data_IF_371252182265
#
_entry.id   IF_371252182265
#
_cell.length_a   1.000
_cell.length_b   1.000
_cell.length_c   1.000
_cell.angle_alpha   90.00
_cell.angle_beta   90.00
_cell.angle_gamma   90.00
#
_symmetry.space_group_name_H-M   'P 1'
#
loop_
_entity.id
_entity.type
_entity.pdbx_description
1 polymer ?
#
# COMPACT_ATOMS: atom_id res chain seq x y z
N UNK A 1 24.67 9.79 22.99
CA UNK A 1 23.93 9.65 24.65
C UNK A 1 22.49 9.87 24.34
N UNK A 2 22.04 10.45 23.72
CA UNK A 2 20.11 10.57 23.56
C UNK A 2 19.69 9.64 23.39
N UNK A 3 20.22 9.26 21.40
CA UNK A 3 19.89 7.83 21.23
C UNK A 3 20.06 6.53 21.94
N UNK A 4 21.20 6.56 22.53
CA UNK A 4 21.37 5.18 23.59
C UNK A 4 20.18 5.10 24.64
N UNK A 5 19.79 6.75 24.92
CA UNK A 5 19.04 7.05 25.93
C UNK A 5 17.67 6.49 26.20
N UNK A 6 16.99 6.94 24.77
CA UNK A 6 15.81 6.77 24.50
C UNK A 6 15.54 5.33 24.33
N UNK A 7 16.85 4.43 23.60
CA UNK A 7 16.29 3.24 23.22
C UNK A 7 16.64 2.84 24.58
N UNK A 8 17.16 3.25 25.43
CA UNK A 8 17.11 2.40 27.38
C UNK A 8 15.64 1.98 27.54
N UNK A 9 15.19 3.61 27.70
CA UNK A 9 13.94 3.58 28.76
C UNK A 9 12.52 3.08 27.47
N UNK A 10 12.86 2.99 26.10
CA UNK A 10 11.69 2.27 24.94
C UNK A 10 12.63 1.45 24.15
N UNK A 11 12.79 0.54 24.65
CA UNK A 11 13.45 -0.39 23.15
C UNK A 11 12.15 -0.51 21.91
N UNK A 12 11.48 -0.11 22.18
CA UNK A 12 10.25 -0.73 20.80
C UNK A 12 9.92 0.65 20.50
N UNK A 13 10.92 1.73 20.94
CA UNK A 13 11.29 2.79 19.76
C UNK A 13 11.66 2.69 18.67
N UNK A 14 12.99 1.74 18.64
CA UNK A 14 13.22 1.34 17.50
C UNK A 14 12.70 0.78 16.07
N UNK A 15 11.16 0.55 16.39
CA UNK A 15 10.31 0.51 15.24
C UNK A 15 9.84 1.12 14.91
N UNK A 16 9.45 2.34 15.73
CA UNK A 16 8.65 3.62 15.24
C UNK A 16 9.82 4.44 14.22
N UNK A 17 9.35 4.67 13.19
CA UNK A 17 9.71 5.28 12.19
C UNK A 17 10.30 6.68 12.45
N UNK A 18 9.41 7.60 13.05
CA UNK A 18 9.40 8.86 13.96
C UNK A 18 11.08 8.25 14.70
N UNK A 19 11.80 7.70 15.07
CA UNK A 19 13.06 7.65 15.86
C UNK A 19 14.03 7.79 14.89
N UNK A 20 13.84 7.32 14.21
CA UNK A 20 15.26 7.39 12.56
C UNK A 20 14.98 8.60 12.05
N UNK A 21 14.14 8.92 11.66
CA UNK A 21 13.48 10.32 10.81
C UNK A 21 14.16 11.70 11.53
N UNK A 22 13.79 11.92 13.27
CA UNK A 22 14.68 12.56 13.91
C UNK A 22 16.08 12.65 14.20
N UNK A 23 16.69 11.49 14.25
CA UNK A 23 17.92 11.73 14.39
C UNK A 23 18.47 11.71 13.32
N UNK A 24 18.01 11.03 12.40
CA UNK A 24 18.72 11.08 10.99
C UNK A 24 18.83 13.07 10.51
N UNK A 25 17.35 13.09 10.67
CA UNK A 25 17.31 15.23 10.50
C UNK A 25 18.49 15.69 11.39
N UNK A 26 18.99 15.29 12.63
CA UNK A 26 19.44 15.66 13.60
C UNK A 26 21.33 15.62 12.90
N UNK A 27 21.65 14.20 12.58
CA UNK A 27 22.57 14.07 12.21
C UNK A 27 22.88 14.40 10.68
N UNK A 28 21.86 15.25 10.03
CA UNK A 28 22.32 15.99 8.54
C UNK A 28 22.02 17.29 8.80
N UNK A 29 21.88 17.83 9.78
CA UNK A 29 22.37 19.00 10.75
C UNK A 29 23.86 18.97 10.91
N UNK A 30 24.00 18.55 12.26
CA UNK A 30 25.47 18.12 12.22
C UNK A 30 26.24 17.86 11.36
N UNK A 31 26.38 17.14 10.35
CA UNK A 31 27.38 16.70 9.37
C UNK A 31 27.16 18.08 8.56
N UNK A 32 26.44 18.77 7.91
CA UNK A 32 26.17 20.01 7.23
C UNK A 32 26.67 21.36 7.70
N UNK A 33 26.36 21.45 8.86
CA UNK A 33 26.63 22.64 10.09
C UNK A 33 28.25 22.15 10.60
N UNK A 34 28.16 22.02 10.75
CA UNK A 34 29.09 21.35 12.12
C UNK A 34 30.43 21.70 11.32
N UNK A 35 31.37 22.55 11.73
CA UNK A 35 32.33 22.68 11.34
C UNK A 35 32.84 23.86 10.42
N UNK A 36 31.81 24.13 9.72
CA UNK A 36 32.01 24.57 8.57
C UNK A 36 32.08 26.70 9.03
N UNK A 37 32.76 26.84 8.81
CA UNK A 37 33.29 28.48 8.96
C UNK A 37 32.83 29.90 8.17
N UNK A 38 32.43 30.37 8.50
CA UNK A 38 31.53 31.54 7.75
C UNK A 38 30.01 31.70 8.55
N UNK A 39 30.18 32.84 8.27
CA UNK A 39 29.11 33.42 8.77
C UNK A 39 27.80 33.78 7.69
N UNK A 40 26.78 33.13 7.39
CA UNK A 40 25.93 33.31 6.64
C UNK A 40 24.54 33.88 6.87
N UNK A 41 23.90 34.60 6.59
CA UNK A 41 22.49 35.35 6.75
C UNK A 41 21.78 33.99 7.43
N UNK A 42 20.88 34.39 8.44
CA UNK A 42 19.62 33.30 9.03
C UNK A 42 18.65 32.59 7.97
N UNK A 43 18.66 33.76 7.12
CA UNK A 43 17.36 32.73 6.37
C UNK A 43 17.83 32.20 4.81
N UNK A 44 19.49 32.23 4.57
CA UNK A 44 20.09 31.56 3.68
C UNK A 44 20.76 30.05 4.63
N UNK A 45 21.18 29.65 6.07
CA UNK A 45 21.04 28.73 6.50
C UNK A 45 19.45 28.20 6.97
N UNK A 46 18.37 28.82 7.01
CA UNK A 46 17.36 28.79 7.31
C UNK A 46 17.08 27.90 5.78
N UNK A 47 16.23 28.76 4.68
CA UNK A 47 16.27 27.79 3.23
C UNK A 47 17.35 26.74 2.72
N UNK A 48 18.59 26.33 2.89
CA UNK A 48 19.29 25.53 2.87
C UNK A 48 19.35 24.57 3.78
N UNK A 49 18.89 24.89 5.67
CA UNK A 49 18.90 23.69 5.83
C UNK A 49 17.33 22.29 5.11
N UNK A 50 15.92 23.12 5.35
CA UNK A 50 15.34 22.56 4.42
C UNK A 50 15.62 21.58 3.52
N UNK A 51 16.37 22.00 2.61
CA UNK A 51 16.66 21.49 1.15
C UNK A 51 17.81 20.28 1.86
N UNK A 52 18.68 20.32 2.04
CA UNK A 52 19.81 19.41 3.23
C UNK A 52 18.87 18.23 3.51
N UNK A 53 18.10 18.95 4.49
CA UNK A 53 17.29 17.77 4.91
C UNK A 53 16.70 16.71 4.55
N UNK A 54 15.89 17.59 3.16
CA UNK A 54 15.09 16.28 2.57
C UNK A 54 16.08 15.63 1.37
N UNK A 55 16.82 16.17 1.06
CA UNK A 55 18.31 15.53 0.35
C UNK A 55 18.73 14.21 1.27
N UNK A 56 19.01 14.41 2.53
CA UNK A 56 19.49 13.31 3.59
C UNK A 56 18.39 12.71 3.98
N UNK A 57 17.13 13.23 4.34
CA UNK A 57 16.34 12.40 4.76
C UNK A 57 15.36 11.32 4.17
N UNK A 58 15.72 11.33 2.11
CA UNK A 58 15.47 11.09 1.19
C UNK A 58 15.53 9.74 1.03
N UNK A 59 16.82 9.19 1.92
CA UNK A 59 16.85 7.39 1.76
C UNK A 59 16.45 6.73 3.08
N UNK A 60 16.52 7.80 3.79
CA UNK A 60 15.69 6.81 5.28
C UNK A 60 14.74 7.02 4.75
N UNK A 61 13.42 7.79 4.64
CA UNK A 61 12.41 7.42 3.99
C UNK A 61 11.99 6.53 3.04
N UNK A 62 12.73 6.02 1.83
CA UNK A 62 12.56 5.12 1.25
C UNK A 62 13.16 4.43 2.05
N UNK A 63 14.23 3.89 2.69
CA UNK A 63 14.50 2.38 3.39
C UNK A 63 13.30 2.28 4.28
N UNK A 64 12.03 3.18 5.12
CA UNK A 64 11.00 2.98 5.53
C UNK A 64 10.03 3.03 5.41
N UNK A 65 10.33 2.80 3.89
CA UNK A 65 8.84 2.88 3.19
C UNK A 65 7.74 3.68 2.97
N UNK A 66 8.43 5.25 3.70
CA UNK A 66 7.37 6.17 3.72
C UNK A 66 7.32 7.02 2.71
N UNK A 67 6.09 7.94 2.30
CA UNK A 67 5.73 8.56 0.99
C UNK A 67 6.93 9.62 1.49
N UNK A 68 7.25 10.61 0.10
CA UNK A 68 7.97 11.88 0.10
C UNK A 68 6.99 12.67 -0.67
N UNK A 69 7.06 13.38 0.01
CA UNK A 69 5.92 14.66 0.39
C UNK A 69 7.70 15.74 -0.41
N UNK A 70 7.22 15.77 -2.12
CA UNK A 70 7.95 17.28 -2.40
C UNK A 70 7.66 18.42 -2.84
N UNK A 71 6.60 18.78 -1.84
CA UNK A 71 5.99 20.12 -1.06
C UNK A 71 6.77 20.07 0.14
N UNK A 72 7.31 19.12 0.72
CA UNK A 72 7.71 19.43 2.19
C UNK A 72 8.67 20.37 2.35
N UNK A 73 9.89 20.70 1.43
CA UNK A 73 10.79 21.59 2.03
C UNK A 73 9.91 23.07 2.03
N UNK A 74 9.17 23.44 0.79
CA UNK A 74 8.45 24.17 0.97
C UNK A 74 7.48 24.94 1.73
N UNK A 75 6.85 23.87 2.21
CA UNK A 75 5.49 23.80 3.35
C UNK A 75 6.35 24.16 4.98
N UNK A 76 7.47 23.42 5.00
CA UNK A 76 8.16 23.54 6.40
C UNK A 76 9.11 25.25 6.35
N UNK A 77 9.53 25.82 5.36
CA UNK A 77 9.75 26.94 4.97
C UNK A 77 8.86 28.40 6.09
N UNK A 78 7.52 27.74 5.63
CA UNK A 78 6.25 28.59 5.51
C UNK A 78 5.93 28.02 7.12
N UNK A 79 5.88 26.71 7.30
CA UNK A 79 5.55 26.52 8.19
C UNK A 79 5.82 26.82 9.63
N UNK A 80 7.19 26.07 9.71
CA UNK A 80 7.86 26.33 11.14
C UNK A 80 8.05 27.91 11.42
N UNK A 81 8.47 28.98 11.21
CA UNK A 81 8.32 29.97 11.04
C UNK A 81 6.61 30.42 11.75
N UNK A 82 6.14 30.14 11.27
CA UNK A 82 4.63 30.85 11.53
C UNK A 82 4.12 29.94 12.69
N UNK A 83 4.61 28.76 12.77
CA UNK A 83 4.12 27.93 14.13
C UNK A 83 4.71 28.47 15.43
N UNK A 84 6.33 28.65 14.80
CA UNK A 84 7.34 29.03 16.02
C UNK A 84 7.19 30.34 16.47
N UNK A 85 6.50 30.95 16.04
CA UNK A 85 6.94 32.31 16.11
C UNK A 85 5.45 33.33 16.19
N UNK A 86 4.27 32.91 15.37
CA UNK A 86 2.98 33.97 15.81
C UNK A 86 2.00 32.64 16.29
N UNK A 87 1.78 31.22 16.00
CA UNK A 87 0.88 30.78 16.65
C UNK A 87 1.22 30.25 18.55
N UNK A 88 2.86 29.87 18.49
CA UNK A 88 3.06 29.46 19.77
C UNK A 88 3.18 30.47 21.34
N UNK A 89 3.66 31.39 20.28
CA UNK A 89 3.46 32.80 21.41
C UNK A 89 1.97 32.84 22.32
N UNK A 90 1.25 33.39 21.51
CA UNK A 90 -0.16 33.25 22.05
C UNK A 90 -0.58 32.19 22.33
N UNK A 91 -0.66 31.18 21.97
CA UNK A 91 -1.02 29.29 22.91
C UNK A 91 -0.41 29.83 24.03
N UNK A 92 1.25 29.71 24.28
CA UNK A 92 1.59 29.43 25.48
C UNK A 92 1.17 30.76 26.66
N UNK A 93 1.28 32.09 26.21
CA UNK A 93 0.69 33.03 26.97
C UNK A 93 -0.67 32.54 27.49
N UNK A 94 -1.67 32.53 26.22
CA UNK A 94 -2.98 32.17 26.66
C UNK A 94 -2.98 30.71 27.94
N UNK A 95 -2.20 29.94 27.49
CA UNK A 95 -1.94 28.89 28.86
C UNK A 95 -1.66 29.25 30.08
N UNK A 96 -0.94 30.07 29.78
CA UNK A 96 -0.74 30.37 31.37
C UNK A 96 -1.43 31.68 31.96
N UNK A 97 -2.51 32.16 31.17
CA UNK A 97 -3.37 33.17 31.58
C UNK A 97 -4.76 32.78 31.54
N UNK A 98 -4.84 31.76 31.56
CA UNK A 98 -6.14 30.95 31.80
C UNK A 98 -7.00 31.02 32.68
N UNK A 99 -6.24 31.42 33.58
CA UNK A 99 -6.74 32.01 35.46
C UNK A 99 -7.59 33.22 35.11
N UNK A 100 -7.07 34.30 33.92
CA UNK A 100 -7.64 35.58 34.43
C UNK A 100 -8.59 35.02 32.88
N UNK A 101 -10.05 35.76 33.40
CA UNK A 101 -11.22 35.63 32.67
C UNK A 101 -11.13 36.07 31.55
N UNK A 102 -11.60 36.08 30.44
CA UNK A 102 -11.50 36.21 28.91
C UNK A 102 -10.18 36.22 28.29
N UNK A 103 -8.89 36.17 28.66
CA UNK A 103 -7.70 36.83 28.12
C UNK A 103 -7.07 35.68 27.83
N UNK A 104 -7.06 34.50 28.44
CA UNK A 104 -6.30 33.37 28.31
C UNK A 104 -7.18 32.47 27.39
N UNK A 105 -8.29 32.90 27.42
CA UNK A 105 -9.25 31.97 26.46
C UNK A 105 -9.26 32.71 25.25
N UNK A 106 -9.23 33.93 24.72
CA UNK A 106 -8.78 34.80 23.44
C UNK A 106 -7.83 34.71 22.77
N UNK A 107 -6.63 34.74 23.79
CA UNK A 107 -5.65 34.19 23.52
C UNK A 107 -5.18 32.85 22.74
N UNK A 108 -5.90 32.03 23.12
CA UNK A 108 -6.36 30.39 22.42
C UNK A 108 -6.88 30.27 21.49
N UNK A 109 -8.08 30.96 21.16
CA UNK A 109 -9.03 30.76 19.83
C UNK A 109 -8.37 31.66 19.27
N UNK A 110 -7.19 32.66 19.76
CA UNK A 110 -6.52 33.27 18.62
C UNK A 110 -5.71 32.11 17.62
N UNK A 111 -4.76 31.93 18.64
CA UNK A 111 -3.71 30.77 17.94
C UNK A 111 -4.27 29.80 17.60
N UNK A 112 -5.71 29.53 18.21
CA UNK A 112 -6.38 28.52 16.96
C UNK A 112 -6.78 28.22 15.71
N UNK A 113 -7.20 30.21 15.61
CA UNK A 113 -7.48 30.44 14.33
C UNK A 113 -6.47 31.01 13.25
N UNK A 114 -5.38 30.57 14.04
CA UNK A 114 -3.65 31.19 13.08
C UNK A 114 -3.17 29.87 12.96
N UNK A 115 -3.36 28.64 13.46
CA UNK A 115 -2.67 27.02 13.40
C UNK A 115 -3.97 27.02 11.86
N UNK A 116 -5.37 27.12 11.79
CA UNK A 116 -6.41 26.62 10.92
C UNK A 116 -6.32 27.69 9.53
N UNK A 117 -5.58 28.62 9.39
CA UNK A 117 -5.34 29.54 8.65
C UNK A 117 -4.02 28.75 7.90
N UNK A 118 -2.99 28.55 8.91
CA UNK A 118 -1.86 27.50 8.13
C UNK A 118 -2.54 26.55 7.68
N UNK A 119 -2.98 25.66 8.37
CA UNK A 119 -3.48 24.53 7.60
C UNK A 119 -4.31 23.93 6.66
N UNK A 120 -5.41 25.37 6.10
CA UNK A 120 -6.05 25.67 5.08
C UNK A 120 -5.30 25.94 3.91
N UNK A 121 -3.93 26.61 4.23
CA UNK A 121 -2.96 27.20 3.02
C UNK A 121 -2.28 26.02 2.59
N UNK A 122 -1.55 24.74 3.98
CA UNK A 122 -0.86 23.80 3.91
C UNK A 122 -2.05 22.65 2.69
N UNK A 123 -3.04 22.66 2.89
CA UNK A 123 -4.04 21.92 2.45
C UNK A 123 -3.99 21.75 0.67
N UNK A 124 -3.66 23.36 0.34
CA UNK A 124 -4.00 24.20 -1.03
C UNK A 124 -2.59 23.60 -1.94
N UNK A 125 -1.21 23.40 -0.92
CA UNK A 125 -0.08 23.60 -1.54
C UNK A 125 -0.64 21.81 -1.73
N UNK A 126 -0.58 20.97 -0.68
CA UNK A 126 -0.56 19.64 -0.77
C UNK A 126 -1.65 18.77 -1.88
N UNK A 127 -2.77 19.58 -1.76
CA UNK A 127 -3.86 19.17 -2.84
C UNK A 127 -3.17 19.36 -4.34
N UNK A 128 -2.22 20.21 -4.65
CA UNK A 128 -1.38 20.51 -5.98
C UNK A 128 -0.22 19.46 -5.96
N UNK A 129 0.11 18.90 -5.35
CA UNK A 129 1.78 18.37 -5.09
C UNK A 129 1.32 16.87 -4.19
N UNK A 130 0.98 16.32 -4.46
CA UNK A 130 0.36 14.80 -3.73
C UNK A 130 1.51 13.86 -3.31
N UNK A 131 1.92 13.34 -1.90
CA UNK A 131 3.03 12.39 -2.12
C UNK A 131 3.41 11.53 -2.77
N UNK A 132 4.74 11.74 -3.23
CA UNK A 132 5.25 10.44 -4.17
C UNK A 132 5.64 9.15 -3.62
N UNK A 133 5.16 7.79 -3.74
CA UNK A 133 5.26 6.68 -2.93
C UNK A 133 5.95 6.21 -4.11
N UNK A 134 7.37 6.18 -3.21
CA UNK A 134 8.51 5.17 -3.93
C UNK A 134 8.09 4.15 -4.63
N UNK A 135 8.15 2.93 -5.53
CA UNK A 135 8.61 1.92 -5.52
C UNK A 135 9.43 1.19 -4.97
N UNK A 136 9.42 -0.22 -4.50
CA UNK A 136 10.72 -1.22 -4.01
C UNK A 136 11.36 -0.55 -4.41
N UNK A 137 12.67 -0.69 -3.59
CA UNK A 137 13.68 -0.47 -4.02
C UNK A 137 14.61 -1.64 -3.57
N UNK A 138 15.71 -2.24 -4.32
CA UNK A 138 16.24 -3.29 -4.25
C UNK A 138 17.47 -2.89 -3.65
N UNK A 139 18.07 -3.27 -2.43
CA UNK A 139 18.54 -2.92 -1.34
C UNK A 139 20.40 -2.46 -1.98
N UNK A 140 20.43 -2.60 -3.25
CA UNK A 140 21.80 -2.36 -3.43
C UNK A 140 21.40 -0.54 -4.28
N UNK A 141 20.42 -0.39 -4.89
CA UNK A 141 19.93 1.21 -5.51
C UNK A 141 19.62 2.02 -3.88
N UNK A 142 19.87 1.47 -2.76
CA UNK A 142 19.48 2.11 -1.95
C UNK A 142 20.60 2.69 -0.93
N UNK A 143 21.14 1.46 -1.51
CA UNK A 143 22.68 1.40 -0.92
C UNK A 143 23.30 3.18 -1.43
N UNK A 144 23.87 2.78 -2.84
CA UNK A 144 23.79 3.55 -3.98
C UNK A 144 22.84 5.10 -4.09
N UNK A 145 22.11 5.23 -3.94
CA UNK A 145 21.21 6.40 -3.96
C UNK A 145 21.48 7.33 -2.41
N UNK A 146 21.99 6.22 -1.02
CA UNK A 146 22.24 6.88 -0.20
C UNK A 146 23.66 7.54 0.06
N UNK A 147 24.76 7.02 -0.80
CA UNK A 147 26.15 7.57 -1.13
C UNK A 147 25.92 9.00 -1.96
N UNK A 148 25.00 8.91 -2.87
CA UNK A 148 24.66 10.17 -3.55
C UNK A 148 24.16 10.94 -3.00
N UNK A 149 23.10 10.83 -1.72
CA UNK A 149 22.67 12.30 -0.85
C UNK A 149 24.16 12.53 0.24
N UNK A 150 24.54 11.54 0.54
CA UNK A 150 25.86 11.81 1.05
C UNK A 150 27.13 12.40 0.29
N UNK A 151 27.25 12.25 -0.67
CA UNK A 151 27.79 13.26 -1.67
C UNK A 151 27.14 14.64 -1.62
N UNK A 152 25.64 14.64 -1.95
CA UNK A 152 25.37 16.36 -1.59
C UNK A 152 25.57 16.88 -0.91
N UNK A 153 26.11 16.38 0.22
CA UNK A 153 25.59 16.68 1.56
C UNK A 153 27.06 17.11 2.14
N UNK A 154 27.98 16.93 1.49
CA UNK A 154 29.49 17.69 1.18
C UNK A 154 30.03 18.89 1.11
N UNK A 155 30.66 19.12 1.72
CA UNK A 155 31.76 21.01 1.24
C UNK A 155 31.04 20.91 -0.50
N UNK A 156 30.80 22.44 -0.20
CA UNK A 156 31.43 23.33 -1.74
C UNK A 156 32.38 22.65 -2.56
N UNK A 157 33.67 22.61 -1.91
CA UNK A 157 34.63 22.17 -2.38
C UNK A 157 35.10 21.17 -2.72
N UNK A 158 34.45 20.13 -2.41
CA UNK A 158 34.72 18.53 -2.64
C UNK A 158 34.47 18.47 -4.26
N UNK A 159 35.48 18.03 -4.97
CA UNK A 159 35.40 18.22 -6.71
C UNK A 159 34.38 16.63 -6.92
N UNK A 160 34.23 15.77 -6.01
CA UNK A 160 33.13 14.42 -6.24
C UNK A 160 31.66 14.75 -5.82
N UNK A 161 31.17 16.23 -5.42
CA UNK A 161 29.87 16.83 -4.99
C UNK A 161 29.22 16.33 -5.92
N UNK A 162 29.48 17.04 -7.42
CA UNK A 162 28.37 16.73 -8.13
C UNK A 162 27.99 15.55 -9.33
N UNK A 163 28.95 14.88 -8.92
CA UNK A 163 28.21 13.10 -9.03
C UNK A 163 27.03 12.70 -7.74
N UNK A 164 26.84 13.15 -6.84
CA UNK A 164 25.83 12.93 -6.02
C UNK A 164 24.57 12.74 -6.48
N UNK A 165 24.35 13.93 -7.77
CA UNK A 165 22.82 14.26 -8.28
C UNK A 165 22.46 12.57 -9.27
N UNK A 166 23.52 12.39 -10.33
CA UNK A 166 22.90 11.39 -11.00
C UNK A 166 23.03 10.04 -10.41
N UNK A 167 23.96 9.87 -9.02
CA UNK A 167 24.23 8.57 -8.35
C UNK A 167 22.51 8.69 -7.53
N UNK A 168 21.76 10.45 -6.95
CA UNK A 168 20.55 10.10 -5.94
C UNK A 168 19.69 9.53 -6.87
N UNK A 169 19.59 10.30 -8.59
CA UNK A 169 18.62 9.90 -9.55
C UNK A 169 18.39 8.68 -9.27
N UNK A 170 19.23 6.92 -9.42
CA UNK A 170 18.61 5.81 -8.81
C UNK A 170 17.48 5.68 -8.12
N UNK A 171 17.83 6.55 -6.91
CA UNK A 171 16.40 6.56 -5.91
C UNK A 171 14.95 6.84 -6.49
N UNK A 172 15.26 7.66 -7.42
CA UNK A 172 13.76 8.43 -8.06
C UNK A 172 13.21 7.88 -9.67
N UNK A 173 14.53 7.08 -10.26
CA UNK A 173 14.16 6.03 -11.28
C UNK A 173 14.71 4.73 -11.08
N UNK A 174 14.56 3.75 -10.42
CA UNK A 174 15.12 2.54 -10.04
C UNK A 174 14.63 1.84 -11.18
N UNK A 175 16.03 0.75 -11.23
CA UNK A 175 16.16 -0.30 -12.11
C UNK A 175 14.64 -1.05 -11.91
N UNK A 176 13.39 -1.35 -12.59
CA UNK A 176 12.43 -2.33 -12.97
C UNK A 176 12.69 -3.66 -12.50
N UNK A 177 12.84 -4.55 -11.62
CA UNK A 177 12.66 -6.01 -11.82
C UNK A 177 11.45 -6.03 -12.58
N UNK A 178 11.75 -7.06 -14.05
CA UNK A 178 11.09 -7.45 -15.02
C UNK A 178 10.68 -9.04 -14.50
N UNK A 179 9.72 -9.59 -14.54
CA UNK A 179 9.16 -10.80 -14.84
C UNK A 179 9.78 -11.56 -15.93
N UNK A 180 10.00 -12.67 -16.20
CA UNK A 180 10.72 -13.84 -16.99
C UNK A 180 9.43 -13.86 -17.88
N UNK A 181 9.18 -14.15 -19.29
CA UNK A 181 8.18 -14.86 -20.14
C UNK A 181 7.67 -16.11 -19.18
N UNK A 182 6.45 -16.22 -19.14
CA UNK A 182 5.85 -17.66 -18.53
C UNK A 182 5.83 -17.54 -16.37
N UNK A 183 6.09 -16.45 -16.26
CA UNK A 183 5.75 -16.39 -14.87
C UNK A 183 5.48 -14.99 -14.20
N UNK A 184 4.54 -15.73 -12.96
CA UNK A 184 3.52 -14.53 -12.80
C UNK A 184 3.86 -13.95 -10.97
N UNK A 185 4.24 -13.44 -10.94
CA UNK A 185 3.88 -12.69 -9.26
C UNK A 185 2.73 -12.75 -8.78
N UNK A 186 2.49 -13.22 -7.90
CA UNK A 186 1.12 -13.16 -6.45
C UNK A 186 1.47 -12.79 -5.24
N UNK A 187 0.63 -11.25 -5.45
CA UNK A 187 0.37 -10.58 -4.11
C UNK A 187 -0.64 -10.36 -3.21
N UNK A 188 -1.08 -11.37 -2.40
CA UNK A 188 -2.17 -11.24 -1.46
C UNK A 188 -1.84 -9.95 -0.43
N UNK A 189 -2.98 -9.00 -0.78
CA UNK A 189 -2.71 -7.99 0.01
C UNK A 189 -3.44 -8.08 1.61
N UNK A 190 -3.11 -7.48 2.23
CA UNK A 190 -3.78 -7.02 3.91
C UNK A 190 -4.77 -6.60 3.82
N UNK A 191 -5.70 -6.71 3.46
CA UNK A 191 -7.35 -5.94 3.56
C UNK A 191 -7.81 -6.14 4.77
N UNK A 192 -7.60 -6.70 5.56
CA UNK A 192 -8.23 -7.31 7.30
C UNK A 192 -9.34 -8.35 6.58
N UNK A 193 -10.55 -7.93 6.57
CA UNK A 193 -11.52 -8.98 6.15
C UNK A 193 -12.29 -8.64 5.05
N UNK A 194 -12.14 -9.60 3.74
CA UNK A 194 -11.96 -9.00 2.72
C UNK A 194 -11.42 -10.43 1.89
N UNK A 195 -10.77 -9.89 0.73
CA UNK A 195 -10.26 -9.76 -0.70
C UNK A 195 -9.18 -9.24 -1.73
N UNK A 196 -8.28 -8.82 -1.35
CA UNK A 196 -7.57 -8.23 -2.80
C UNK A 196 -6.60 -9.22 -2.97
N UNK A 197 -6.04 -9.24 -4.46
CA UNK A 197 -4.81 -10.28 -5.01
C UNK A 197 -4.47 -9.80 -6.14
N UNK A 198 -2.91 -9.09 -6.81
CA UNK A 198 -2.87 -8.11 -7.30
C UNK A 198 -1.72 -9.86 -7.94
N UNK A 199 -1.92 -10.29 -9.50
CA UNK A 199 -1.60 -10.88 -10.34
C UNK A 199 -0.60 -9.83 -11.30
N UNK A 200 0.76 -9.91 -11.08
CA UNK A 200 1.08 -9.26 -12.49
C UNK A 200 2.19 -10.22 -13.29
N UNK A 201 2.23 -10.22 -14.87
CA UNK A 201 3.00 -10.81 -15.49
C UNK A 201 4.03 -9.58 -16.02
N UNK A 202 4.73 -10.04 -17.26
CA UNK A 202 5.87 -9.26 -17.38
C UNK A 202 5.60 -7.66 -17.99
N UNK A 203 4.55 -7.41 -18.77
CA UNK A 203 3.78 -6.42 -19.24
C UNK A 203 2.31 -5.97 -18.59
N UNK A 204 1.45 -7.04 -18.11
CA UNK A 204 0.46 -7.14 -17.72
C UNK A 204 0.03 -6.99 -16.25
N UNK A 205 -0.60 -6.71 -15.86
CA UNK A 205 -1.46 -6.49 -14.10
C UNK A 205 -2.69 -6.70 -14.03
N UNK A 206 -3.33 -7.64 -13.29
CA UNK A 206 -4.29 -8.18 -13.21
C UNK A 206 -4.98 -7.86 -11.34
N UNK A 207 -6.18 -7.38 -10.92
CA UNK A 207 -6.56 -7.09 -9.89
C UNK A 207 -7.61 -7.97 -9.22
N UNK A 208 -7.15 -8.77 -9.06
CA UNK A 208 -8.61 -9.65 -8.56
C UNK A 208 -9.18 -9.27 -7.11
N UNK A 209 -10.83 -8.95 -6.70
CA UNK A 209 -10.96 -7.88 -6.58
C UNK A 209 -10.44 -7.20 -5.13
N UNK A 210 -10.83 -5.92 -4.79
CA UNK A 210 -10.36 -4.91 -4.12
C UNK A 210 -10.49 -4.36 -3.00
N UNK A 211 -10.95 -5.50 -2.13
CA UNK A 211 -10.94 -5.55 -0.09
C UNK A 211 -12.29 -4.58 -0.19
N UNK A 212 -12.07 -4.03 1.29
CA UNK A 212 -13.47 -3.43 2.14
C UNK A 212 -13.93 -2.29 1.67
N UNK A 213 -15.06 -1.97 1.91
CA UNK A 213 -14.94 -0.37 1.96
C UNK A 213 -15.93 -0.61 3.48
N UNK A 214 -15.78 0.57 4.17
CA UNK A 214 -17.24 0.36 5.96
C UNK A 214 -16.76 2.18 5.77
N UNK A 215 -18.45 2.54 5.23
CA UNK A 215 -18.54 4.38 5.58
C UNK A 215 -17.61 4.86 4.74
N UNK A 216 -16.54 5.61 5.74
CA UNK A 216 -15.51 6.48 5.61
C UNK A 216 -14.05 5.86 5.48
N UNK A 217 -14.29 4.81 5.52
CA UNK A 217 -12.83 3.80 5.61
C UNK A 217 -12.72 2.73 4.10
N UNK A 218 -12.03 3.23 2.87
CA UNK A 218 -11.91 2.61 1.85
C UNK A 218 -10.62 1.98 2.03
N UNK A 219 -10.83 0.78 1.92
CA UNK A 219 -9.16 -0.28 1.96
C UNK A 219 -8.65 0.07 0.44
N UNK A 220 -9.62 -0.06 -0.35
CA UNK A 220 -8.93 0.41 -2.33
C UNK A 220 -7.85 1.54 -2.15
N UNK A 221 -8.43 2.61 -1.18
CA UNK A 221 -8.07 4.19 -1.53
C UNK A 221 -6.18 3.68 -0.65
N UNK A 222 -6.65 3.03 0.76
CA UNK A 222 -5.39 2.87 2.05
C UNK A 222 -4.34 1.85 1.94
N UNK A 223 -5.15 0.31 0.88
CA UNK A 223 -4.08 -0.41 1.04
C UNK A 223 -3.97 -1.05 -0.76
N UNK A 224 -4.93 -1.09 -1.32
CA UNK A 224 -4.55 -1.76 -2.51
C UNK A 224 -3.64 -0.72 -3.01
N UNK A 225 -4.48 0.93 -3.49
CA UNK A 225 -3.73 1.48 -4.15
C UNK A 225 -2.17 1.73 -4.00
N UNK A 226 -1.96 2.02 -2.81
CA UNK A 226 -0.24 2.06 -2.46
C UNK A 226 0.60 1.00 -2.28
N UNK A 227 -0.21 -0.19 -2.40
CA UNK A 227 0.21 -1.62 -2.72
C UNK A 227 0.85 -1.20 -4.21
N UNK A 228 -0.35 -1.61 -4.94
CA UNK A 228 0.01 -0.94 -6.76
C UNK A 228 1.05 -0.43 -7.16
N UNK A 229 0.76 1.11 -6.14
CA UNK A 229 1.89 1.68 -6.26
C UNK A 229 3.51 1.34 -6.04
N UNK A 230 3.60 1.21 -4.93
CA UNK A 230 4.95 0.39 -4.49
C UNK A 230 5.20 -0.93 -5.45
N UNK A 231 4.13 -1.65 -6.32
CA UNK A 231 4.84 -2.49 -6.88
C UNK A 231 4.86 -1.93 -8.35
N UNK A 232 5.12 -0.40 -8.81
CA UNK A 232 5.11 0.00 -10.02
C UNK A 232 3.67 -0.04 -10.68
N UNK A 233 2.68 -0.36 -10.34
CA UNK A 233 1.77 -1.32 -11.70
C UNK A 233 0.52 0.52 -11.56
N UNK A 234 0.82 0.71 -12.55
CA UNK A 234 0.35 2.39 -13.35
C UNK A 234 -0.74 2.08 -13.87
N UNK A 235 -1.46 1.06 -14.53
CA UNK A 235 -2.10 0.52 -15.20
C UNK A 235 -2.97 -1.12 -14.40
N UNK A 236 -3.91 -1.14 -14.66
CA UNK A 236 -4.30 -2.33 -14.57
C UNK A 236 -5.18 -2.79 -16.05
N UNK A 237 -4.16 -3.78 -16.50
CA UNK A 237 -5.13 -4.42 -17.84
C UNK A 237 -6.30 -5.17 -17.58
N UNK A 238 -6.84 -5.96 -16.03
CA UNK A 238 -7.80 -6.33 -15.94
C UNK A 238 -8.23 -6.15 -14.08
N UNK A 239 -9.41 -5.59 -13.94
CA UNK A 239 -9.44 -5.70 -12.47
C UNK A 239 -11.11 -6.59 -12.94
N UNK A 240 -10.75 -7.93 -12.03
CA UNK A 240 -12.03 -8.90 -12.18
C UNK A 240 -12.29 -8.88 -10.78
N UNK A 241 -13.83 -9.06 -10.58
CA UNK A 241 -14.71 -8.92 -8.93
C UNK A 241 -15.06 -9.91 -9.41
N UNK A 242 -14.92 -10.80 -8.01
CA UNK A 242 -15.02 -12.35 -7.84
C UNK A 242 -16.95 -11.99 -7.58
N UNK A 243 -17.25 -10.92 -7.00
CA UNK A 243 -18.81 -11.07 -6.88
C UNK A 243 -18.54 -9.63 -5.98
N UNK A 244 -20.47 -8.93 -5.92
CA UNK A 244 -20.78 -7.44 -5.49
C UNK A 244 -20.52 -7.38 -4.13
N UNK A 245 -19.90 -8.39 -3.18
CA UNK A 245 -20.04 -7.82 -2.14
C UNK A 245 -19.09 -7.06 -1.79
N UNK A 246 -19.26 -6.33 -0.45
CA UNK A 246 -18.65 -4.91 -0.14
C UNK A 246 -17.27 -5.80 0.72
N UNK A 247 -16.84 -6.77 0.98
CA UNK A 247 -15.40 -7.30 1.36
C UNK A 247 -14.52 -7.75 0.23
N UNK A 248 -15.04 -7.43 -1.48
CA UNK A 248 -14.49 -7.88 -2.31
C UNK A 248 -14.13 -6.66 -3.36
N UNK A 249 -15.53 -6.12 -3.36
CA UNK A 249 -16.01 -4.81 -4.34
C UNK A 249 -15.97 -3.60 -3.98
N UNK A 250 -16.01 -3.39 -2.95
CA UNK A 250 -16.11 -2.16 -1.88
C UNK A 250 -15.13 -0.78 -2.79
N UNK A 251 -13.13 -1.34 -2.42
CA UNK A 251 -12.62 -0.53 -2.60
C UNK A 251 -12.47 -0.43 -3.95
N UNK A 252 -13.09 -0.75 -5.19
CA UNK A 252 -12.68 -1.25 -6.45
C UNK A 252 -13.19 0.20 -7.76
N UNK A 253 -14.31 1.08 -6.65
CA UNK A 253 -14.52 2.21 -7.29
C UNK A 253 -13.31 3.45 -7.39
N UNK A 254 -12.69 3.22 -5.66
CA UNK A 254 -11.68 4.17 -5.66
C UNK A 254 -10.12 3.70 -6.35
N UNK A 255 -10.27 2.48 -6.63
CA UNK A 255 -9.30 2.17 -7.20
C UNK A 255 -8.98 2.25 -8.39
N UNK A 256 -10.37 2.16 -9.66
CA UNK A 256 -10.77 3.25 -10.83
C UNK A 256 -10.70 4.67 -10.95
N UNK A 257 -11.49 5.51 -10.42
CA UNK A 257 -10.67 6.77 -10.01
C UNK A 257 -9.04 7.36 -9.57
N UNK A 258 -8.60 6.18 -9.64
CA UNK A 258 -7.42 6.83 -9.31
C UNK A 258 -5.68 6.28 -10.05
N UNK A 259 -6.71 5.13 -10.76
CA UNK A 259 -5.84 4.14 -11.59
C UNK A 259 -6.53 4.05 -12.56
N UNK A 260 -5.96 4.11 -13.89
CA UNK A 260 -5.94 3.80 -15.57
C UNK A 260 -6.33 1.95 -15.35
N UNK A 261 -8.06 1.30 -15.29
CA UNK A 261 -8.18 0.09 -15.71
C UNK A 261 -8.72 -0.03 -17.27
N UNK A 262 -8.25 -0.74 -17.33
CA UNK A 262 -8.72 -0.88 -19.13
C UNK A 262 -10.08 -1.92 -19.41
N UNK A 263 -10.54 -2.80 -18.23
CA UNK A 263 -11.57 -3.58 -18.36
C UNK A 263 -11.76 -4.26 -16.50
N UNK A 264 -12.95 -4.31 -16.90
CA UNK A 264 -13.51 -4.61 -15.38
C UNK A 264 -14.30 -5.54 -15.79
N UNK A 265 -14.16 -6.65 -14.90
CA UNK A 265 -14.89 -8.42 -15.12
C UNK A 265 -15.63 -8.42 -13.81
N UNK A 266 -17.20 -8.75 -13.61
CA UNK A 266 -17.27 -9.40 -12.28
C UNK A 266 -18.47 -10.23 -12.54
N UNK A 267 -18.48 -11.37 -11.67
CA UNK A 267 -19.38 -12.17 -11.30
C UNK A 267 -20.94 -12.10 -10.77
N UNK A 268 -21.31 -10.73 -10.32
CA UNK A 268 -22.28 -10.04 -10.00
C UNK A 268 -22.22 -8.64 -10.43
N UNK A 269 -22.40 -8.34 -12.09
CA UNK A 269 -21.80 -6.82 -12.10
C UNK A 269 -23.51 -5.99 -12.01
N UNK A 270 -24.52 -6.27 -12.15
CA UNK A 270 -25.53 -5.72 -11.23
C UNK A 270 -25.50 -4.55 -10.22
N UNK A 271 -24.85 -5.68 -8.94
CA UNK A 271 -24.72 -5.26 -7.42
C UNK A 271 -23.57 -4.33 -7.80
N UNK A 272 -22.95 -3.84 -8.32
CA UNK A 272 -21.59 -2.84 -8.38
C UNK A 272 -22.17 -1.31 -9.11
N UNK A 273 -21.30 -0.44 -8.01
CA UNK A 273 -21.89 0.73 -9.24
C UNK A 273 -21.55 1.00 -10.67
N UNK A 274 -22.39 1.68 -10.96
CA UNK A 274 -22.56 1.74 -13.06
C UNK A 274 -21.66 2.45 -13.37
N UNK A 275 -20.32 3.52 -12.55
CA UNK A 275 -19.16 3.96 -12.87
C UNK A 275 -17.82 2.93 -13.62
N UNK A 276 -17.93 1.38 -12.87
CA UNK A 276 -17.44 0.30 -12.94
C UNK A 276 -17.80 0.38 -14.12
N UNK A 277 -18.59 0.02 -15.00
CA UNK A 277 -18.66 -0.44 -16.38
C UNK A 277 -18.12 -2.05 -16.35
N UNK A 278 -18.74 -2.34 -16.16
CA UNK A 278 -18.22 -4.18 -15.42
C UNK A 278 -18.81 -4.96 -16.09
N UNK A 279 -18.37 -5.75 -16.71
CA UNK A 279 -18.77 -6.42 -17.70
C UNK A 279 -18.53 -8.16 -17.55
N UNK A 280 -20.36 -8.68 -17.55
CA UNK A 280 -20.18 -10.44 -16.89
C UNK A 280 -18.71 -10.95 -17.05
N UNK A 281 -18.82 -11.60 -15.70
CA UNK A 281 -18.13 -13.09 -16.26
C UNK A 281 -18.67 -14.39 -17.18
N UNK A 282 -18.08 -14.31 -17.98
CA UNK A 282 -18.06 -15.41 -18.84
C UNK A 282 -17.26 -17.05 -18.85
N UNK A 283 -18.16 -17.77 -18.28
CA UNK A 283 -17.72 -19.00 -18.09
C UNK A 283 -16.68 -19.76 -19.57
N UNK A 284 -15.85 -20.07 -19.25
CA UNK A 284 -14.80 -20.53 -20.38
C UNK A 284 -13.92 -19.63 -21.03
N UNK A 285 -14.07 -18.46 -20.70
CA UNK A 285 -13.27 -17.04 -21.41
C UNK A 285 -11.51 -17.65 -21.04
N UNK A 286 -11.11 -17.85 -22.16
CA UNK A 286 -9.59 -17.71 -21.66
C UNK A 286 -8.85 -16.87 -22.81
N UNK A 287 -8.00 -16.34 -21.93
CA UNK A 287 -6.41 -15.47 -22.74
C UNK A 287 -5.11 -16.26 -22.17
N UNK A 288 -3.84 -15.21 -23.08
CA UNK A 288 -2.50 -15.71 -22.27
C UNK A 288 -1.93 -14.57 -21.99
N UNK A 289 -0.98 -13.77 -21.38
CA UNK A 289 -0.21 -12.44 -21.23
C UNK A 289 1.19 -13.46 -20.76
N UNK A 290 1.90 -12.90 -21.59
CA UNK A 290 3.75 -13.38 -21.51
C UNK A 290 3.29 -14.24 -21.20
N UNK A 291 3.29 -15.23 -21.94
CA UNK A 291 3.38 -16.95 -21.44
C UNK A 291 2.08 -17.58 -20.22
N UNK A 292 1.99 -17.01 -19.54
CA UNK A 292 0.95 -17.17 -18.64
C UNK A 292 -0.55 -17.04 -18.90
N UNK A 293 -1.63 -18.45 -18.90
CA UNK A 293 -2.14 -18.38 -19.28
C UNK A 293 -3.56 -18.15 -18.02
N UNK A 294 -4.65 -17.86 -18.41
CA UNK A 294 -5.62 -17.49 -17.13
C UNK A 294 -7.26 -18.13 -17.97
N UNK A 295 -7.89 -18.56 -17.32
CA UNK A 295 -9.19 -19.76 -17.34
C UNK A 295 -10.61 -18.47 -16.87
N UNK A 296 -11.70 -18.43 -16.73
CA UNK A 296 -12.42 -18.20 -15.70
C UNK A 296 -13.65 -18.90 -16.14
N UNK A 297 -14.26 -19.21 -14.84
CA UNK A 297 -15.60 -19.77 -14.66
C UNK A 297 -15.97 -19.29 -14.01
N UNK A 298 -17.46 -19.60 -13.97
CA UNK A 298 -19.20 -19.06 -13.06
C UNK A 298 -19.79 -20.14 -12.96
N UNK A 299 -20.95 -20.02 -12.36
CA UNK A 299 -21.92 -20.73 -11.94
C UNK A 299 -22.85 -20.12 -12.64
N UNK A 300 -23.80 -20.81 -13.49
CA UNK A 300 -24.57 -19.76 -14.33
C UNK A 300 -26.02 -19.91 -13.55
N UNK A 301 -26.51 -20.99 -13.00
CA UNK A 301 -27.47 -20.83 -12.02
C UNK A 301 -27.21 -21.13 -10.83
N UNK A 302 -26.32 -19.87 -10.33
CA UNK A 302 -26.36 -19.29 -9.15
C UNK A 302 -27.12 -18.84 -8.46
N UNK A 303 -27.83 -18.84 -7.04
CA UNK A 303 -28.64 -18.36 -6.54
C UNK A 303 -28.43 -17.07 -5.68
N UNK A 304 -27.31 -17.06 -4.94
CA UNK A 304 -26.94 -16.04 -4.46
C UNK A 304 -25.36 -15.12 -4.91
N UNK A 305 -24.79 -14.13 -4.34
CA UNK A 305 -23.95 -13.57 -4.50
C UNK A 305 -22.55 -14.02 -4.59
N UNK A 306 -22.50 -14.59 -3.26
CA UNK A 306 -21.29 -15.89 -3.22
C UNK A 306 -21.02 -16.93 -4.38
N UNK A 307 -21.95 -17.55 -4.79
CA UNK A 307 -22.12 -18.43 -5.78
C UNK A 307 -21.64 -18.10 -6.93
N UNK A 308 -22.19 -16.72 -7.38
CA UNK A 308 -22.08 -16.06 -8.48
C UNK A 308 -20.67 -15.20 -8.62
N UNK A 309 -19.48 -15.94 -7.41
CA UNK A 309 -18.17 -15.59 -7.93
C UNK A 309 -17.86 -15.85 -9.41
N UNK A 310 -16.99 -15.01 -9.84
CA UNK A 310 -16.00 -15.63 -11.00
C UNK A 310 -14.66 -16.16 -10.08
N UNK A 311 -14.60 -17.62 -10.74
CA UNK A 311 -13.80 -18.21 -9.99
C UNK A 311 -13.03 -17.92 -11.31
N UNK A 312 -11.18 -17.85 -10.90
CA UNK A 312 -10.07 -17.54 -12.01
C UNK A 312 -8.85 -18.68 -11.77
N UNK A 313 -8.99 -19.62 -12.88
CA UNK A 313 -7.47 -20.24 -12.89
C UNK A 313 -6.80 -19.49 -13.65
N UNK A 314 -5.33 -19.78 -13.34
CA UNK A 314 -3.91 -18.83 -13.67
C UNK A 314 -3.03 -19.97 -13.89
N UNK A 315 -2.30 -20.38 -14.95
CA UNK A 315 -1.16 -21.77 -15.24
C UNK A 315 -0.01 -20.73 -15.89
N UNK A 316 1.06 -20.71 -14.67
CA UNK A 316 2.24 -20.00 -15.19
C UNK A 316 3.59 -21.32 -14.75
N UNK A 317 4.39 -20.79 -15.59
CA UNK A 317 5.80 -22.33 -15.03
C UNK A 317 5.14 -23.90 -14.68
N UNK A 318 4.00 -23.82 -15.34
CA UNK A 318 3.69 -25.51 -14.96
C UNK A 318 2.81 -25.99 -13.31
N UNK A 319 2.77 -24.74 -12.71
CA UNK A 319 2.10 -24.40 -11.79
C UNK A 319 0.75 -23.60 -12.06
N UNK A 320 -0.09 -24.42 -11.25
CA UNK A 320 -1.44 -23.84 -11.27
C UNK A 320 -1.93 -23.02 -9.43
N UNK A 321 -2.80 -21.85 -10.17
CA UNK A 321 -3.46 -20.75 -8.71
C UNK A 321 -4.89 -21.32 -9.45
N UNK A 322 -5.77 -21.21 -8.81
CA UNK A 322 -7.34 -21.35 -8.48
C UNK A 322 -7.78 -19.99 -7.28
N UNK A 323 -7.67 -19.12 -7.89
CA UNK A 323 -8.79 -18.09 -7.17
C UNK A 323 -10.20 -18.28 -7.41
N UNK A 324 -10.86 -18.14 -6.22
CA UNK A 324 -12.16 -18.73 -6.22
C UNK A 324 -13.57 -18.21 -5.60
N UNK A 325 -12.72 -16.53 -5.07
CA UNK A 325 -13.95 -16.26 -4.41
C UNK A 325 -15.06 -16.59 -3.64
N UNK A 326 -15.67 -16.14 -2.98
CA UNK A 326 -17.01 -16.96 -1.92
C UNK A 326 -17.14 -17.82 -2.12
N UNK A 327 -17.24 -18.78 -3.28
CA UNK A 327 -17.70 -20.28 -3.46
C UNK A 327 -18.26 -20.91 -2.40
N UNK A 328 -19.61 -21.59 -2.56
CA UNK A 328 -20.05 -22.32 -1.49
C UNK A 328 -19.98 -23.95 -2.09
N UNK A 329 -19.91 -25.04 -0.67
CA UNK A 329 -19.68 -26.37 -0.97
C UNK A 329 -20.63 -26.52 -2.45
N UNK A 330 -22.19 -25.60 -2.78
CA UNK A 330 -22.95 -25.86 -3.78
C UNK A 330 -22.40 -25.67 -5.21
N UNK A 331 -21.50 -23.94 -5.04
CA UNK A 331 -21.03 -24.19 -6.54
C UNK A 331 -19.37 -24.62 -6.97
N UNK A 332 -18.50 -25.31 -5.31
CA UNK A 332 -17.59 -26.24 -5.60
C UNK A 332 -17.90 -27.75 -6.45
N UNK A 333 -19.41 -28.14 -6.00
CA UNK A 333 -19.57 -29.57 -6.60
C UNK A 333 -20.19 -29.14 -8.22
N UNK A 334 -20.54 -27.79 -9.04
CA UNK A 334 -20.65 -27.30 -10.22
C UNK A 334 -19.24 -27.31 -10.78
N UNK A 335 -18.43 -26.76 -9.56
CA UNK A 335 -17.17 -26.54 -10.46
C UNK A 335 -15.98 -27.72 -10.99
N UNK A 336 -16.71 -28.57 -9.64
CA UNK A 336 -15.20 -30.09 -9.67
C UNK A 336 -16.24 -31.02 -11.49
N UNK A 337 -17.59 -30.31 -11.65
CA UNK A 337 -18.08 -30.92 -13.36
C UNK A 337 -17.41 -29.89 -14.37
N UNK A 338 -16.79 -29.01 -14.46
CA UNK A 338 -15.88 -28.47 -15.47
C UNK A 338 -14.30 -28.53 -15.52
N UNK A 339 -14.25 -27.87 -17.09
CA UNK A 339 -12.89 -28.08 -17.31
C UNK A 339 -11.73 -27.42 -16.31
N UNK A 340 -12.26 -26.69 -14.94
CA UNK A 340 -11.30 -26.34 -14.22
C UNK A 340 -10.97 -27.56 -12.42
N UNK A 341 -11.65 -28.64 -13.17
CA UNK A 341 -11.32 -29.79 -12.53
C UNK A 341 -9.93 -30.54 -12.70
N UNK A 342 -9.15 -29.64 -12.24
CA UNK A 342 -7.01 -30.05 -12.57
C UNK A 342 -6.63 -29.71 -11.69
N UNK A 343 -5.42 -30.72 -11.18
CA UNK A 343 -4.31 -30.80 -10.39
C UNK A 343 -3.94 -29.01 -10.02
N UNK A 344 -3.75 -28.16 -8.69
CA UNK A 344 -3.67 -27.26 -8.51
C UNK A 344 -3.23 -26.89 -7.54
N UNK A 345 -1.70 -26.52 -7.77
CA UNK A 345 -1.04 -26.39 -6.49
C UNK A 345 -1.38 -25.29 -5.57
N UNK A 346 -1.86 -24.26 -5.92
CA UNK A 346 -2.41 -22.96 -5.05
C UNK A 346 -3.60 -22.81 -5.18
N UNK A 347 -4.59 -23.05 -3.98
CA UNK A 347 -5.68 -22.36 -3.64
C UNK A 347 -6.12 -21.55 -2.61
N UNK A 348 -6.70 -20.43 -3.15
CA UNK A 348 -7.31 -19.09 -2.65
C UNK A 348 -8.57 -19.62 -1.85
N UNK A 349 -8.27 -19.74 -0.23
CA UNK A 349 -9.56 -20.62 0.76
C UNK A 349 -11.10 -19.90 0.30
N UNK A 350 -11.87 -20.52 -0.49
CA UNK A 350 -13.19 -20.40 -0.72
C UNK A 350 -13.89 -19.42 0.60
N UNK A 351 -13.93 -18.48 0.77
CA UNK A 351 -15.19 -17.75 1.17
C UNK A 351 -14.42 -17.40 2.17
N UNK A 352 -13.00 -16.94 2.84
CA UNK A 352 -12.42 -16.87 3.27
C UNK A 352 -11.99 -17.74 4.46
N UNK A 353 -12.32 -19.24 4.08
CA UNK A 353 -12.70 -20.71 5.12
C UNK A 353 -13.60 -20.28 5.62
N UNK A 354 -14.35 -20.23 5.35
CA UNK A 354 -15.83 -20.37 6.05
C UNK A 354 -16.13 -21.66 6.26
N UNK A 355 -17.48 -22.13 7.03
CA UNK A 355 -17.71 -23.44 7.56
C UNK A 355 -18.64 -24.24 6.07
N UNK A 356 -19.33 -23.07 5.42
CA UNK A 356 -19.70 -23.63 4.18
C UNK A 356 -19.01 -23.90 2.97
N UNK A 357 -17.55 -23.75 3.35
CA UNK A 357 -16.74 -23.80 1.94
C UNK A 357 -15.91 -25.21 2.10
N UNK A 358 -14.62 -25.01 0.71
CA UNK A 358 -13.23 -25.74 1.29
C UNK A 358 -13.94 -27.46 1.44
N UNK A 359 -15.14 -27.97 0.85
CA UNK A 359 -15.57 -29.25 1.02
C UNK A 359 -14.07 -30.35 0.63
N UNK A 360 -14.58 -31.50 1.30
CA UNK A 360 -13.33 -32.34 1.10
C UNK A 360 -13.26 -33.23 -0.10
N UNK A 361 -14.39 -33.09 -0.68
CA UNK A 361 -14.26 -33.17 -2.58
C UNK A 361 -13.62 -32.41 -3.29
N UNK A 362 -13.60 -31.01 -3.24
CA UNK A 362 -12.72 -30.14 -3.75
C UNK A 362 -11.65 -30.45 -3.55
N UNK A 363 -10.99 -30.23 -2.38
CA UNK A 363 -9.76 -30.98 -1.95
C UNK A 363 -8.89 -31.94 -1.97
N UNK A 364 -9.50 -32.62 -2.78
CA UNK A 364 -9.32 -34.46 -2.91
C UNK A 364 -9.12 -34.46 -4.31
N UNK A 365 -10.12 -33.71 -5.32
CA UNK A 365 -10.23 -32.94 -6.40
C UNK A 365 -8.77 -32.54 -7.13
N UNK A 366 -8.77 -31.60 -6.45
CA UNK A 366 -7.61 -30.35 -6.73
C UNK A 366 -6.62 -30.93 -6.37
N UNK A 367 -6.38 -31.14 -4.73
CA UNK A 367 -4.40 -32.00 -4.55
C UNK A 367 -4.20 -30.32 -4.83
N UNK A 368 -4.49 -29.46 -3.73
CA UNK A 368 -3.24 -28.42 -3.40
C UNK A 368 -2.12 -29.03 -2.81
N UNK A 369 -1.44 -28.05 -2.62
CA UNK A 369 0.14 -28.52 -1.68
C UNK A 369 -0.38 -27.10 -1.00
N UNK A 370 -0.88 -25.95 -1.08
CA UNK A 370 -0.90 -24.95 -0.66
C UNK A 370 -2.01 -24.39 -0.56
N UNK A 371 -2.86 -23.60 0.49
CA UNK A 371 -3.58 -22.48 0.83
C UNK A 371 -3.34 -21.31 1.23
N UNK A 372 -4.12 -19.75 0.89
CA UNK A 372 -4.10 -18.74 0.92
C UNK A 372 -5.61 -18.03 1.76
N UNK A 373 -5.27 -17.70 2.59
CA UNK A 373 -6.54 -17.21 3.69
C UNK A 373 -6.29 -15.63 3.88
N UNK A 374 -7.28 -14.84 2.77
CA UNK A 374 -7.37 -13.34 3.65
C UNK A 374 -8.48 -13.94 4.08
N UNK A 375 -7.96 -12.96 5.64
CA UNK A 375 -8.64 -13.02 6.52
C UNK A 375 -8.29 -11.55 7.59
N UNK A 376 -9.20 -11.08 8.76
CA UNK A 376 -8.83 -10.01 9.76
C UNK A 376 -8.53 -10.70 10.62
N UNK A 377 -7.87 -10.05 11.29
CA UNK A 377 -7.42 -10.72 12.56
C UNK A 377 -8.33 -10.29 13.33
N UNK A 378 -9.16 -11.84 14.76
CA UNK A 378 -10.19 -11.33 15.25
C UNK A 378 -11.77 -10.91 14.32
N UNK A 379 -11.63 -11.33 13.42
CA UNK A 379 -12.61 -10.89 12.69
C UNK A 379 -14.00 -11.83 13.22
N UNK A 380 -15.57 -10.86 12.94
CA UNK A 380 -16.69 -11.55 14.16
C UNK A 380 -17.25 -12.93 13.18
N UNK A 381 -16.65 -13.03 12.26
CA UNK A 381 -17.23 -14.27 11.22
C UNK A 381 -17.11 -15.67 12.01
N UNK A 382 -15.56 -15.32 12.72
CA UNK A 382 -14.91 -16.67 12.60
C UNK A 382 -14.31 -17.49 11.67
N UNK A 383 -13.52 -16.83 11.14
CA UNK A 383 -13.07 -17.22 9.94
C UNK A 383 -11.44 -17.25 10.12
N UNK A 384 -10.82 -18.01 9.03
CA UNK A 384 -11.78 -19.51 8.74
C UNK A 384 -11.89 -20.36 9.69
N UNK A 385 -13.09 -21.26 9.79
CA UNK A 385 -13.47 -22.29 10.25
C UNK A 385 -12.56 -22.92 10.97
N UNK A 386 -12.50 -23.48 12.47
CA UNK A 386 -11.44 -24.68 13.08
C UNK A 386 -11.68 -25.78 12.15
N UNK A 387 -12.75 -26.17 11.69
CA UNK A 387 -13.09 -27.37 11.02
C UNK A 387 -12.66 -27.14 9.63
N UNK A 388 -12.69 -26.55 8.75
CA UNK A 388 -11.92 -26.10 7.48
C UNK A 388 -10.34 -26.18 7.88
N UNK A 389 -10.10 -25.78 8.75
CA UNK A 389 -8.15 -25.95 9.05
C UNK A 389 -8.11 -26.79 9.25
N UNK A 390 -8.98 -27.88 10.25
CA UNK A 390 -8.74 -29.14 10.27
C UNK A 390 -8.81 -29.83 8.88
N UNK A 391 -9.31 -29.93 8.14
CA UNK A 391 -9.67 -30.48 6.81
C UNK A 391 -8.23 -30.13 5.92
N UNK A 392 -7.83 -29.02 5.92
CA UNK A 392 -6.43 -28.47 5.11
C UNK A 392 -5.23 -29.18 6.03
N UNK A 393 -5.42 -29.22 7.07
CA UNK A 393 -4.47 -30.15 8.04
C UNK A 393 -4.35 -31.54 7.58
N UNK A 394 -5.78 -32.14 7.70
CA UNK A 394 -6.11 -33.97 7.69
C UNK A 394 -5.20 -34.21 5.97
N UNK A 395 -5.02 -33.17 5.03
CA UNK A 395 -4.88 -33.23 3.29
C UNK A 395 -3.40 -32.79 3.49
N UNK A 396 -2.85 -32.33 4.49
CA UNK A 396 -1.07 -31.92 4.51
C UNK A 396 -0.65 -30.94 3.63
N UNK A 397 -1.78 -29.61 3.67
CA UNK A 397 -1.59 -28.30 2.87
C UNK A 397 -0.55 -27.51 3.75
N UNK A 398 -0.12 -26.87 3.20
CA UNK A 398 0.68 -25.45 3.83
C UNK A 398 -0.53 -24.51 3.73
N UNK A 399 -0.78 -23.86 5.02
CA UNK A 399 -1.58 -22.53 5.04
C UNK A 399 -0.69 -21.19 5.27
N UNK A 400 -1.26 -20.29 4.43
CA UNK A 400 -0.77 -19.04 4.68
C UNK A 400 -1.60 -18.07 4.55
#
# INVERSE_FOLDING_TARGET
LAFNGVLLLDPLASLRPGLWLSFAAVAVLIFTFGGRLGAWRWWQTWTRAQWLIAIGLCPVLLALNLPISLSGPLANLLAVPWVSLVVLPPALLGTLLVPVPYVGEGLLWLAGGLIDWLFRGLALIAGQWPAWIAPSLPGWALAIGSLGAVLLLLPRGVPLRPLGWPVLLILVVPPRERLDAGLADVWQLDVGQGLAILIRTRHHALLYDAGPRFRDFDLGERVVLPALRKLNVETLDLMLLSHADADHAGGALAVARRLQVKQVISGDPPGLPAELNAQACESGRQWQWDGVSFQLWQWADAHDSNQRSCVLQIEANGERLLLTGDIDKHAERVLLQSPLNVATQWLQAPHHGSRSSSSMALLKALKPDAVLISRGQGNSFGHPHPTVIARYRQQGLRIY
#
